data_IF_842332430566
#
_entry.id   IF_842332430566
#
_cell.length_a   1.000
_cell.length_b   1.000
_cell.length_c   1.000
_cell.angle_alpha   90.00
_cell.angle_beta   90.00
_cell.angle_gamma   90.00
#
_symmetry.space_group_name_H-M   'P 1'
#
loop_
_entity.id
_entity.type
_entity.pdbx_description
1 polymer ?
#
# COMPACT_ATOMS: atom_id res chain seq x y z
N UNK A 1 26.47 35.00 -31.09
CA UNK A 1 26.48 33.91 -31.49
C UNK A 1 26.91 32.69 -29.94
N UNK A 2 25.74 33.14 -29.18
CA UNK A 2 24.48 32.07 -28.99
C UNK A 2 24.99 30.47 -29.14
N UNK A 3 24.66 29.81 -27.89
CA UNK A 3 24.06 28.45 -28.02
C UNK A 3 25.67 27.48 -26.98
N UNK A 4 25.81 27.18 -26.16
CA UNK A 4 26.73 25.86 -25.70
C UNK A 4 26.23 25.73 -24.01
N UNK A 5 25.17 26.05 -23.31
CA UNK A 5 24.91 25.49 -22.49
C UNK A 5 23.68 24.91 -22.36
N UNK A 6 23.08 24.26 -22.95
CA UNK A 6 21.70 23.27 -23.07
C UNK A 6 21.97 21.99 -22.62
N UNK A 7 23.46 21.48 -22.75
CA UNK A 7 23.78 19.95 -22.80
C UNK A 7 23.14 19.19 -21.59
N UNK A 8 23.46 20.17 -20.02
CA UNK A 8 22.95 19.39 -18.92
C UNK A 8 21.75 19.91 -18.23
N UNK A 9 20.81 20.38 -18.90
CA UNK A 9 19.10 20.63 -18.54
C UNK A 9 18.60 19.29 -19.05
N UNK A 10 19.00 18.91 -20.56
CA UNK A 10 18.17 18.26 -21.40
C UNK A 10 18.16 16.50 -20.92
N UNK A 11 19.44 16.07 -20.61
CA UNK A 11 19.43 14.81 -19.74
C UNK A 11 18.67 15.12 -18.50
N UNK A 12 18.98 15.78 -17.50
CA UNK A 12 18.18 15.57 -16.78
C UNK A 12 16.27 15.50 -16.91
N UNK A 13 16.08 16.45 -17.63
CA UNK A 13 14.81 15.89 -18.42
C UNK A 13 14.31 14.55 -18.94
N UNK A 14 15.04 13.87 -19.13
CA UNK A 14 15.33 12.59 -20.50
C UNK A 14 15.26 11.45 -18.82
N UNK A 15 16.10 11.98 -18.02
CA UNK A 15 16.02 10.66 -16.91
C UNK A 15 14.77 10.92 -15.95
N UNK A 16 14.10 12.25 -15.80
CA UNK A 16 12.84 12.29 -15.06
C UNK A 16 11.61 11.74 -16.13
N UNK A 17 11.99 11.25 -17.18
CA UNK A 17 10.80 10.39 -18.19
C UNK A 17 11.04 9.20 -18.19
N UNK A 18 12.28 8.65 -18.09
CA UNK A 18 12.30 7.42 -18.23
C UNK A 18 12.47 6.77 -17.02
N UNK A 19 11.85 7.22 -15.66
CA UNK A 19 11.54 6.58 -14.94
C UNK A 19 10.06 6.52 -15.02
N UNK A 20 9.61 4.70 -15.60
CA UNK A 20 8.28 4.77 -15.25
C UNK A 20 7.79 4.77 -13.30
N UNK A 21 6.86 5.59 -13.18
CA UNK A 21 6.28 4.79 -12.21
C UNK A 21 5.48 3.70 -12.13
N UNK A 22 6.47 3.10 -11.44
CA UNK A 22 5.44 1.79 -11.23
C UNK A 22 4.27 1.55 -10.67
N UNK A 23 3.30 1.42 -11.68
CA UNK A 23 1.89 1.58 -11.16
C UNK A 23 2.50 0.51 -9.92
N UNK A 24 1.63 0.82 -8.65
CA UNK A 24 1.62 0.15 -7.74
C UNK A 24 0.27 -0.39 -7.89
N UNK A 25 0.04 -1.32 -8.43
CA UNK A 25 -1.23 -2.14 -8.71
C UNK A 25 -1.02 -3.24 -7.75
N UNK A 26 -2.28 -2.54 -6.49
CA UNK A 26 -2.89 -3.26 -5.75
C UNK A 26 -3.04 -4.83 -6.14
N UNK A 27 -2.15 -6.01 -6.00
CA UNK A 27 -3.25 -7.23 -6.60
C UNK A 27 -4.34 -7.46 -5.68
N UNK A 28 -5.26 -7.80 -6.31
CA UNK A 28 -6.15 -8.50 -5.57
C UNK A 28 -6.14 -10.29 -5.17
N UNK A 29 -5.56 -10.27 -3.96
CA UNK A 29 -5.26 -11.67 -3.21
C UNK A 29 -6.37 -12.30 -2.82
N UNK A 30 -6.69 -13.64 -3.27
CA UNK A 30 -7.23 -14.36 -2.58
C UNK A 30 -6.85 -14.91 -1.98
N UNK A 31 -8.04 -15.30 -0.62
CA UNK A 31 -7.29 -15.94 0.67
C UNK A 31 -7.67 -17.55 0.87
N UNK A 32 -6.43 -18.16 0.94
CA UNK A 32 -6.97 -19.64 1.32
C UNK A 32 -6.86 -20.13 2.62
N UNK A 33 -6.93 -20.94 3.06
CA UNK A 33 -6.85 -21.97 4.21
C UNK A 33 -5.44 -22.13 4.74
N UNK A 34 -5.10 -21.67 5.39
CA UNK A 34 -3.85 -21.70 6.26
C UNK A 34 -2.96 -20.51 6.19
N UNK A 35 -3.27 -19.97 4.62
CA UNK A 35 -2.84 -18.33 4.71
C UNK A 35 -2.56 -17.39 5.88
N UNK A 36 -1.27 -16.92 6.15
CA UNK A 36 -1.69 -15.48 7.59
C UNK A 36 -2.64 -14.54 6.59
N UNK A 37 -3.57 -14.57 7.78
CA UNK A 37 -4.54 -13.57 8.10
C UNK A 37 -4.17 -12.29 7.51
N UNK A 38 -4.68 -11.57 6.90
CA UNK A 38 -3.97 -9.81 6.01
C UNK A 38 -4.62 -8.82 6.95
N UNK A 39 -3.41 -8.38 7.65
CA UNK A 39 -3.15 -7.33 8.59
C UNK A 39 -4.28 -6.14 8.19
N UNK A 40 -4.76 -6.06 9.60
CA UNK A 40 -5.82 -4.59 9.10
C UNK A 40 -6.10 -3.81 10.42
N UNK A 41 -6.32 -2.22 10.00
CA UNK A 41 -6.60 -1.69 11.64
C UNK A 41 -8.11 -0.81 11.24
N UNK A 42 -8.56 -1.30 12.13
CA UNK A 42 -9.99 -0.33 12.22
C UNK A 42 -9.93 0.48 13.46
N UNK A 43 -11.41 1.32 13.62
CA UNK A 43 -11.81 2.08 14.73
C UNK A 43 -12.35 1.08 15.30
N UNK A 44 -12.33 1.43 16.81
CA UNK A 44 -13.73 0.75 17.50
C UNK A 44 -14.91 1.36 17.78
N UNK A 45 -15.84 1.17 18.14
CA UNK A 45 -16.49 1.82 18.66
C UNK A 45 -16.15 3.46 19.92
N UNK A 46 -15.23 2.56 20.58
CA UNK A 46 -14.86 3.47 21.12
C UNK A 46 -13.51 4.76 21.00
N UNK A 47 -13.12 4.99 19.48
CA UNK A 47 -12.20 5.65 19.05
C UNK A 47 -10.70 5.37 19.04
N UNK A 48 -10.23 3.83 20.05
CA UNK A 48 -9.09 3.64 19.63
C UNK A 48 -8.97 2.61 18.29
N UNK A 49 -7.86 2.80 18.13
CA UNK A 49 -7.45 1.93 17.02
C UNK A 49 -6.81 0.59 17.22
N UNK A 50 -7.82 -0.47 16.36
CA UNK A 50 -7.27 -1.93 16.58
C UNK A 50 -6.31 -2.21 15.33
N UNK A 51 -5.48 -3.08 15.73
CA UNK A 51 -5.02 -3.59 14.63
C UNK A 51 -4.91 -5.24 14.71
N UNK A 52 -5.09 -6.38 13.52
CA UNK A 52 -5.42 -7.45 14.04
C UNK A 52 -3.92 -7.83 14.29
N UNK A 53 -3.04 -7.11 14.14
CA UNK A 53 -1.95 -8.18 14.60
C UNK A 53 -1.46 -7.96 16.17
N UNK A 54 -2.19 -7.07 16.86
CA UNK A 54 -2.19 -7.36 17.96
C UNK A 54 -2.50 -8.22 19.02
N UNK A 55 -3.49 -8.86 18.11
CA UNK A 55 -4.13 -10.61 18.73
C UNK A 55 -3.15 -11.35 18.60
N UNK A 56 -2.13 -11.63 18.09
CA UNK A 56 -0.63 -12.66 18.17
C UNK A 56 -0.73 -13.59 18.95
N UNK A 57 -0.72 -14.18 18.62
CA UNK A 57 -1.07 -15.67 19.92
C UNK A 57 -2.10 -15.93 20.46
N UNK A 58 -3.22 -15.40 20.14
CA UNK A 58 -4.80 -15.90 20.84
C UNK A 58 -5.37 -16.01 19.73
N UNK A 59 -6.25 -17.36 20.18
CA UNK A 59 -7.36 -17.68 18.96
C UNK A 59 -8.53 -16.80 18.72
N UNK A 60 -8.41 -16.34 17.77
CA UNK A 60 -9.03 -15.20 17.31
C UNK A 60 -10.20 -16.12 16.47
N UNK A 61 -11.68 -15.00 16.58
CA UNK A 61 -12.38 -15.25 15.33
C UNK A 61 -12.75 -13.96 14.80
N UNK A 62 -12.99 -13.83 13.95
CA UNK A 62 -13.50 -12.90 12.50
C UNK A 62 -14.37 -12.67 12.47
N UNK A 63 -15.68 -12.30 12.69
CA UNK A 63 -16.92 -12.54 12.33
C UNK A 63 -17.61 -10.68 11.81
N UNK A 64 -17.83 -11.15 10.61
CA UNK A 64 -18.06 -9.55 9.60
C UNK A 64 -19.45 -10.01 9.44
N UNK A 65 -20.60 -8.96 9.78
CA UNK A 65 -21.94 -8.86 10.13
C UNK A 65 -22.04 -7.65 9.56
N UNK A 66 -23.41 -7.03 9.50
CA UNK A 66 -24.14 -5.38 9.46
C UNK A 66 -25.91 -5.76 10.19
N UNK A 67 -26.04 -4.91 10.54
CA UNK A 67 -27.36 -4.92 11.44
C UNK A 67 -28.97 -4.33 10.38
N UNK A 68 -28.70 -4.08 9.13
CA UNK A 68 -29.25 -3.87 8.18
C UNK A 68 -30.24 -5.15 7.88
#
# INVERSE_FOLDING_TARGET
>A
MLRRGLACSGWVLILLTLFPVASMSAEKRTIKIGDPAPDFTLQSLDGREIRLSDYRGKRVLLFIWASW
#
